data_IF_876557226511
#
_entry.id   IF_876557226511
#
_cell.length_a   1.000
_cell.length_b   1.000
_cell.length_c   1.000
_cell.angle_alpha   90.00
_cell.angle_beta   90.00
_cell.angle_gamma   90.00
#
_symmetry.space_group_name_H-M   'P 1'
#
loop_
_entity.id
_entity.type
_entity.pdbx_description
1 polymer ?
#
# COMPACT_ATOMS: atom_id res chain seq x y z
N UNK A 1 -12.36 7.04 -0.28
CA UNK A 1 -12.79 6.47 -1.81
C UNK A 1 -12.19 5.38 -1.50
N UNK A 2 -13.24 4.34 -2.22
CA UNK A 2 -12.36 3.14 -2.37
C UNK A 2 -13.53 2.59 -3.89
N UNK A 3 -12.15 2.16 -4.86
CA UNK A 3 -12.96 2.04 -6.18
C UNK A 3 -13.11 0.08 -6.18
N UNK A 4 -14.77 0.13 -6.66
CA UNK A 4 -15.18 -1.22 -6.72
C UNK A 4 -16.26 -1.43 -5.19
N UNK A 5 -15.96 -2.97 -5.21
CA UNK A 5 -16.13 -3.67 -3.70
C UNK A 5 -14.79 -3.10 -3.15
N UNK A 6 -13.59 -2.76 -3.02
CA UNK A 6 -12.20 -2.74 -2.26
C UNK A 6 -11.43 -4.06 -2.11
N UNK A 7 -12.13 -5.02 -2.86
CA UNK A 7 -11.77 -6.47 -1.82
C UNK A 7 -10.47 -7.05 -3.02
N UNK A 8 -9.58 -5.81 -3.90
CA UNK A 8 -8.61 -6.69 -4.77
C UNK A 8 -7.24 -6.09 -3.74
N UNK A 9 -6.79 -7.12 -3.89
CA UNK A 9 -5.35 -7.61 -2.61
C UNK A 9 -4.05 -6.84 -3.21
N UNK A 10 -2.96 -6.60 -2.23
CA UNK A 10 -1.86 -6.13 -2.85
C UNK A 10 -0.84 -6.34 -1.68
N UNK A 11 0.66 -6.01 -2.44
CA UNK A 11 1.56 -6.22 -1.17
C UNK A 11 1.55 -4.93 -1.12
N UNK A 12 2.43 -4.90 0.33
CA UNK A 12 2.41 -3.30 1.27
C UNK A 12 3.91 -3.34 1.57
N UNK A 13 4.74 -2.34 1.05
CA UNK A 13 6.02 -1.94 2.24
C UNK A 13 6.02 -1.00 2.87
N UNK A 14 6.74 -0.60 3.76
CA UNK A 14 7.10 0.90 4.91
C UNK A 14 8.22 1.04 3.45
N UNK A 15 8.12 3.08 3.16
CA UNK A 15 9.28 3.47 2.43
C UNK A 15 10.41 2.40 3.24
N UNK A 16 10.68 3.15 4.40
CA UNK A 16 12.06 2.83 5.12
C UNK A 16 12.81 1.28 4.57
N UNK A 17 11.60 0.29 4.83
CA UNK A 17 11.97 -1.00 4.49
C UNK A 17 12.08 -1.00 3.24
N UNK A 18 11.65 -0.20 2.43
CA UNK A 18 12.26 -0.22 0.42
C UNK A 18 13.67 -0.06 0.17
N UNK A 19 14.09 1.03 1.38
CA UNK A 19 15.59 1.41 1.42
C UNK A 19 16.76 0.15 2.20
N UNK A 20 15.79 -0.49 2.64
CA UNK A 20 16.69 -1.07 3.87
C UNK A 20 17.08 -2.96 2.76
N UNK A 21 15.64 -2.95 1.84
CA UNK A 21 15.48 -4.06 1.05
C UNK A 21 16.67 -3.69 -0.22
N UNK A 22 16.98 -2.56 -0.81
CA UNK A 22 17.93 -2.18 -1.77
C UNK A 22 19.59 -2.22 -1.33
N UNK A 23 19.96 -1.80 0.07
CA UNK A 23 20.85 -1.67 1.03
C UNK A 23 21.23 -3.50 1.00
N UNK A 24 20.45 -4.04 1.64
CA UNK A 24 20.35 -5.73 1.40
C UNK A 24 20.93 -6.35 0.62
N UNK A 25 20.04 -5.92 -0.89
CA UNK A 25 20.56 -6.92 -1.90
C UNK A 25 21.75 -6.34 -2.57
N UNK A 26 22.46 -5.17 -2.08
CA UNK A 26 23.55 -4.29 -2.77
C UNK A 26 24.63 -4.90 -1.85
N UNK A 27 24.50 -5.54 -0.73
CA UNK A 27 25.19 -5.93 0.07
C UNK A 27 25.43 -7.65 -0.10
N UNK A 28 24.49 -8.36 -0.46
CA UNK A 28 24.71 -9.37 -1.06
C UNK A 28 24.28 -9.92 -2.16
N UNK A 29 25.53 -9.81 -3.06
CA UNK A 29 25.32 -9.88 -4.69
C UNK A 29 24.92 -10.88 -5.19
N UNK A 30 24.21 -10.86 -6.39
CA UNK A 30 24.52 -12.29 -6.77
C UNK A 30 26.05 -12.88 -7.39
N UNK A 31 26.37 -14.23 -7.61
CA UNK A 31 27.13 -14.74 -7.76
C UNK A 31 27.53 -14.95 -9.26
N UNK A 32 28.09 -15.20 -9.81
CA UNK A 32 28.45 -15.27 -11.37
C UNK A 32 27.69 -16.48 -11.80
N UNK A 33 26.66 -15.94 -12.92
CA UNK A 33 25.47 -16.61 -13.87
C UNK A 33 24.34 -17.22 -12.94
N UNK A 34 24.31 -16.06 -11.53
CA UNK A 34 23.12 -16.29 -10.94
C UNK A 34 21.86 -15.61 -11.04
N UNK A 35 20.78 -15.46 -11.09
CA UNK A 35 20.16 -14.32 -10.96
C UNK A 35 19.14 -14.28 -10.19
N UNK A 36 18.50 -13.64 -9.04
CA UNK A 36 17.59 -13.12 -8.14
C UNK A 36 17.34 -12.20 -8.48
N UNK A 37 15.84 -12.29 -8.24
CA UNK A 37 14.53 -11.41 -8.13
C UNK A 37 14.20 -11.86 -6.23
N UNK A 38 13.78 -10.30 -6.21
CA UNK A 38 13.23 -9.74 -5.08
C UNK A 38 11.86 -9.20 -4.29
N UNK A 39 10.84 -10.12 -4.37
CA UNK A 39 9.62 -9.26 -4.17
C UNK A 39 9.76 -8.27 -2.75
N UNK A 40 9.50 -7.19 -3.25
CA UNK A 40 9.61 -6.22 -2.04
C UNK A 40 8.36 -5.31 -1.49
N UNK A 41 7.38 -6.47 -0.50
CA UNK A 41 6.36 -6.55 0.05
C UNK A 41 6.73 -7.02 1.63
N UNK A 42 5.92 -6.72 2.77
CA UNK A 42 5.87 -7.54 4.21
C UNK A 42 4.64 -7.71 4.29
N UNK A 43 3.68 -6.94 4.06
CA UNK A 43 2.17 -6.94 4.32
C UNK A 43 1.49 -7.34 3.05
N UNK A 44 0.51 -8.02 2.98
CA UNK A 44 -0.74 -7.87 1.54
C UNK A 44 -2.05 -7.41 2.60
N UNK A 45 -2.80 -6.76 1.50
CA UNK A 45 -3.99 -5.97 2.30
C UNK A 45 -4.83 -5.75 1.32
N UNK A 46 -6.58 -6.01 2.01
CA UNK A 46 -7.72 -5.46 0.52
C UNK A 46 -6.87 -4.31 0.58
N UNK A 47 -7.47 -3.36 -0.41
CA UNK A 47 -8.18 -1.91 -0.54
C UNK A 47 -8.98 -1.38 0.99
N UNK A 48 -10.17 -2.92 1.00
CA UNK A 48 -11.62 -1.82 2.34
C UNK A 48 -10.51 -2.34 3.27
N UNK A 49 -9.46 -3.49 3.42
CA UNK A 49 -8.70 -3.46 5.23
C UNK A 49 -8.17 -2.58 5.46
N UNK A 50 -7.63 -1.71 4.25
CA UNK A 50 -7.05 -0.23 4.24
C UNK A 50 -7.80 0.55 4.44
N UNK A 51 -8.75 0.89 3.78
CA UNK A 51 -9.91 2.28 4.49
C UNK A 51 -10.36 2.03 6.00
N UNK A 52 -10.51 0.70 6.17
CA UNK A 52 -10.85 0.73 7.59
C UNK A 52 -9.91 0.70 8.47
N UNK A 53 -8.95 0.59 8.42
CA UNK A 53 -7.52 0.91 9.17
C UNK A 53 -7.90 2.80 9.03
N UNK A 54 -8.05 3.41 7.82
CA UNK A 54 -7.94 4.91 7.82
C UNK A 54 -8.99 5.25 8.38
N UNK A 55 -9.83 4.70 8.53
CA UNK A 55 -11.65 5.73 9.20
C UNK A 55 -11.04 5.08 10.52
N UNK A 56 -10.75 3.97 11.49
CA UNK A 56 -10.66 4.19 12.91
C UNK A 56 -9.16 5.05 13.12
N UNK A 57 -8.22 5.40 12.38
CA UNK A 57 -7.51 6.20 12.44
C UNK A 57 -7.90 7.18 12.85
N UNK A 58 -8.24 7.93 11.81
CA UNK A 58 -9.25 9.07 11.67
C UNK A 58 -10.12 9.21 12.42
N UNK A 59 -11.11 8.45 13.19
CA UNK A 59 -12.27 8.80 14.09
C UNK A 59 -11.30 8.89 15.64
N UNK A 60 -10.39 8.00 16.03
CA UNK A 60 -9.45 8.37 16.90
C UNK A 60 -8.85 9.16 17.10
N UNK A 61 -8.82 9.79 16.00
CA UNK A 61 -8.12 11.71 15.86
C UNK A 61 -9.21 12.68 16.30
N UNK A 62 -10.51 12.17 15.98
CA UNK A 62 -11.98 12.94 16.03
C UNK A 62 -12.03 13.68 15.06
N UNK A 63 -11.68 12.87 13.86
CA UNK A 63 -12.41 13.04 12.54
C UNK A 63 -13.42 12.35 12.14
N UNK A 64 -14.53 12.89 11.51
CA UNK A 64 -15.66 11.80 11.14
C UNK A 64 -15.35 11.33 9.41
N UNK A 65 -15.04 10.07 9.24
CA UNK A 65 -14.47 9.25 8.46
C UNK A 65 -15.77 8.93 7.66
N UNK A 66 -16.04 8.59 6.52
CA UNK A 66 -16.68 8.22 6.08
C UNK A 66 -16.33 7.16 5.15
N UNK A 67 -16.37 5.89 4.42
CA UNK A 67 -16.23 5.10 3.28
C UNK A 67 -16.57 5.35 2.31
N UNK A 68 -16.49 5.76 1.00
CA UNK A 68 -16.81 5.90 0.11
C UNK A 68 -17.25 5.11 -1.26
N UNK A 69 -18.06 3.84 -1.73
CA UNK A 69 -17.50 3.62 -2.93
C UNK A 69 -17.98 3.93 -4.20
N UNK A 70 -17.11 4.14 -5.06
CA UNK A 70 -17.35 4.61 -6.29
C UNK A 70 -17.31 3.27 -7.56
N UNK A 71 -17.82 3.45 -8.88
CA UNK A 71 -17.58 2.61 -10.16
C UNK A 71 -16.06 2.37 -10.37
N UNK A 72 -15.35 1.15 -10.49
CA UNK A 72 -14.34 0.99 -10.48
C UNK A 72 -13.79 1.20 -12.30
N UNK A 73 -12.61 2.15 -12.19
CA UNK A 73 -12.73 2.96 -13.66
C UNK A 73 -11.79 2.29 -14.49
N UNK A 74 -11.03 1.33 -13.99
CA UNK A 74 -10.67 -0.08 -14.40
C UNK A 74 -10.83 -1.55 -14.77
N UNK A 75 -11.11 -1.81 -15.93
CA UNK A 75 -11.59 -3.25 -16.10
C UNK A 75 -10.56 -4.35 -15.54
N UNK A 76 -10.70 -4.52 -14.48
CA UNK A 76 -10.38 -5.76 -13.49
C UNK A 76 -11.22 -6.71 -12.50
N UNK A 77 -10.64 -7.71 -12.52
CA UNK A 77 -11.30 -8.73 -11.86
C UNK A 77 -11.38 -9.01 -10.07
N UNK A 78 -11.83 -7.87 -9.18
CA UNK A 78 -11.98 -7.24 -8.12
C UNK A 78 -11.50 -8.46 -7.34
N UNK A 79 -11.96 -9.98 -7.64
CA UNK A 79 -11.26 -11.14 -6.93
C UNK A 79 -10.65 -12.09 -7.79
N UNK A 80 -9.02 -11.41 -7.59
CA UNK A 80 -8.03 -12.59 -8.20
C UNK A 80 -7.06 -13.07 -7.13
N UNK A 81 -6.55 -14.53 -7.73
CA UNK A 81 -5.92 -14.80 -6.74
C UNK A 81 -4.18 -14.27 -6.63
N UNK A 82 -3.89 -13.69 -5.32
CA UNK A 82 -2.52 -12.96 -5.22
C UNK A 82 -1.77 -13.66 -4.01
N UNK A 83 -0.84 -14.69 -3.86
CA UNK A 83 -0.19 -15.11 -3.43
C UNK A 83 1.43 -14.86 -3.33
N UNK A 84 1.83 -13.37 -4.06
CA UNK A 84 3.58 -13.89 -3.80
C UNK A 84 4.13 -14.25 -2.31
N UNK A 85 5.74 -14.79 -2.43
CA UNK A 85 5.93 -15.11 -1.48
C UNK A 85 7.48 -13.96 -1.67
N UNK A 86 7.45 -13.41 -0.01
CA UNK A 86 8.80 -12.88 0.04
C UNK A 86 10.02 -13.24 0.80
N UNK A 87 9.77 -14.05 1.10
CA UNK A 87 10.84 -14.89 2.13
C UNK A 87 12.36 -14.36 1.57
N UNK A 88 12.78 -14.01 0.54
CA UNK A 88 14.23 -13.81 0.04
C UNK A 88 14.55 -12.80 0.73
N UNK A 89 13.63 -11.66 1.45
CA UNK A 89 14.27 -10.05 1.85
C UNK A 89 14.68 -10.64 3.39
N UNK A 90 13.40 -11.77 4.01
CA UNK A 90 13.67 -11.76 5.46
C UNK A 90 14.95 -12.63 5.48
N UNK A 91 14.86 -13.41 4.49
CA UNK A 91 16.36 -14.31 5.22
C UNK A 91 17.71 -13.67 4.31
N UNK A 92 17.11 -12.71 4.34
CA UNK A 92 18.52 -11.31 3.95
C UNK A 92 18.99 -10.75 5.50
N UNK A 93 17.98 -10.84 6.08
CA UNK A 93 17.51 -10.35 7.17
C UNK A 93 17.08 -8.88 7.36
N UNK A 94 16.01 -8.60 6.49
CA UNK A 94 15.00 -8.10 6.68
C UNK A 94 14.05 -7.96 8.00
N UNK A 95 14.33 -7.03 8.91
CA UNK A 95 13.42 -6.40 9.99
C UNK A 95 12.21 -5.54 9.42
N UNK A 96 11.28 -5.99 8.78
CA UNK A 96 10.20 -5.18 8.03
C UNK A 96 9.19 -4.42 9.39
N UNK A 97 8.93 -2.94 8.99
CA UNK A 97 8.00 -2.40 9.56
C UNK A 97 6.71 -2.61 9.48
N UNK A 98 5.64 -3.33 10.25
CA UNK A 98 4.55 -3.37 9.84
C UNK A 98 3.64 -1.97 10.02
N UNK A 99 2.79 -2.30 9.34
CA UNK A 99 1.79 -1.44 9.41
C UNK A 99 0.86 -1.13 10.80
N UNK A 100 1.14 -0.48 11.78
CA UNK A 100 0.62 -0.18 12.87
C UNK A 100 -0.63 0.85 12.58
N UNK A 101 -1.47 0.76 13.42
CA UNK A 101 -2.85 2.28 13.88
C UNK A 101 -1.96 3.42 14.54
N UNK A 102 -1.01 3.11 15.19
CA UNK A 102 0.02 4.46 15.25
C UNK A 102 0.16 4.82 14.01
N UNK A 103 1.01 3.85 13.00
CA UNK A 103 1.69 4.51 12.48
C UNK A 103 0.64 5.38 11.23
N UNK A 104 -0.68 4.51 10.82
CA UNK A 104 -1.67 5.58 10.05
C UNK A 104 -2.45 7.11 10.94
N UNK A 105 -2.17 6.89 12.06
CA UNK A 105 -2.47 7.94 12.96
C UNK A 105 -1.35 9.27 12.39
N UNK A 106 0.08 8.87 12.59
CA UNK A 106 1.19 9.48 11.88
C UNK A 106 0.68 10.05 10.97
N UNK A 107 0.97 9.43 9.94
CA UNK A 107 0.67 9.64 8.49
C UNK A 107 -0.92 10.90 8.38
N UNK A 108 -1.67 10.31 8.89
CA UNK A 108 -2.75 11.41 9.09
C UNK A 108 -2.36 12.46 9.20
N UNK A 109 -2.15 12.92 10.71
CA UNK A 109 -1.48 13.68 10.93
C UNK A 109 -0.55 15.02 10.67
N UNK A 110 0.24 14.20 9.85
CA UNK A 110 0.99 14.82 8.58
C UNK A 110 0.64 15.62 7.51
N UNK A 111 -0.57 14.70 7.28
CA UNK A 111 -1.60 15.29 5.82
C UNK A 111 -2.06 16.27 6.17
N UNK A 112 -2.75 16.32 7.77
CA UNK A 112 -3.45 17.30 8.31
C UNK A 112 -2.92 18.47 8.33
N UNK A 113 -1.67 18.22 8.90
CA UNK A 113 -0.97 19.63 8.69
C UNK A 113 -0.60 20.65 7.44
N UNK A 114 -0.61 19.98 6.73
CA UNK A 114 -0.25 20.37 5.08
C UNK A 114 -1.72 20.22 4.44
N UNK A 115 -3.25 20.65 5.49
CA UNK A 115 -4.31 20.65 4.62
C UNK A 115 -4.92 21.23 3.30
N UNK A 116 -4.10 22.79 3.34
CA UNK A 116 -4.12 23.71 2.58
C UNK A 116 -3.77 23.71 1.14
N UNK A 117 -2.58 22.28 1.01
CA UNK A 117 -1.93 22.15 -0.16
C UNK A 117 -2.74 20.81 -1.28
N UNK A 118 -3.78 20.09 -0.34
CA UNK A 118 -4.63 19.11 -0.93
C UNK A 118 -5.33 19.83 -2.13
N UNK A 119 -4.96 19.56 -3.34
CA UNK A 119 -5.53 19.24 -4.69
C UNK A 119 -7.00 18.53 -4.86
N UNK A 120 -7.87 19.16 -4.55
CA UNK A 120 -9.22 18.32 -4.32
C UNK A 120 -9.52 17.55 -5.90
N UNK A 121 -9.12 18.18 -6.84
CA UNK A 121 -9.56 18.03 -8.45
C UNK A 121 -8.22 16.55 -8.82
N UNK A 122 -7.33 16.52 -8.58
CA UNK A 122 -6.50 15.66 -8.76
C UNK A 122 -6.57 14.09 -7.96
N UNK A 123 -7.58 14.08 -7.07
CA UNK A 123 -8.25 13.13 -5.74
C UNK A 123 -8.50 11.43 -6.93
N UNK A 124 -9.58 12.28 -7.75
CA UNK A 124 -10.41 11.22 -8.64
C UNK A 124 -9.64 10.95 -10.12
N UNK A 125 -8.87 10.14 -10.81
CA UNK A 125 -8.75 9.64 -11.99
C UNK A 125 -9.60 10.39 -13.11
N UNK A 126 -8.38 10.66 -13.83
CA UNK A 126 -9.34 11.64 -15.18
C UNK A 126 -9.61 10.55 -16.04
N UNK A 127 -8.26 9.32 -15.90
CA UNK A 127 -8.57 8.17 -17.40
C UNK A 127 -9.74 7.02 -16.77
N UNK A 128 -10.38 6.71 -18.09
CA UNK A 128 -11.09 5.45 -17.91
C UNK A 128 -10.70 4.51 -18.59
N UNK A 129 -10.83 3.18 -18.10
CA UNK A 129 -10.55 2.23 -19.41
C UNK A 129 -11.53 2.15 -20.33
N UNK A 130 -12.06 1.83 -21.47
CA UNK A 130 -12.69 1.69 -22.13
C UNK A 130 -12.78 -0.41 -22.36
N UNK A 131 -14.17 -0.65 -22.16
CA UNK A 131 -14.28 -2.04 -22.48
C UNK A 131 -14.57 -2.06 -23.84
N UNK A 132 -13.67 -2.80 -24.66
CA UNK A 132 -13.97 -3.20 -25.92
C UNK A 132 -14.74 -3.71 -26.56
#
# INVERSE_FOLDING_TARGET
TVYGTGGQKRGFLNINDTLLCVELAAENPAKAGEFRVFNQFTETFSVMDLAERVKRAGESLGLSVQIKNHPNPRVEKEEHYYNPKNTSLLSLGLKPHYLSDEFVKKMIQKIMSHKEHIDHYVIHPTIQWKQN
#
